data_IF_719898597361
#
_entry.id   IF_719898597361
#
_cell.length_a   1.000
_cell.length_b   1.000
_cell.length_c   1.000
_cell.angle_alpha   90.00
_cell.angle_beta   90.00
_cell.angle_gamma   90.00
#
_symmetry.space_group_name_H-M   'P 1'
#
loop_
_entity.id
_entity.type
_entity.pdbx_description
1 polymer ?
#
# COMPACT_ATOMS: atom_id res chain seq x y z
N UNK A 1 -5.97 -28.56 -6.89
CA UNK A 1 -7.02 -27.59 -6.55
C UNK A 1 -6.24 -26.41 -7.01
N UNK A 2 -8.04 -25.91 -7.78
CA UNK A 2 -7.51 -24.91 -8.19
C UNK A 2 -7.45 -23.47 -7.43
N UNK A 3 -6.86 -22.10 -8.03
CA UNK A 3 -6.82 -21.22 -6.81
C UNK A 3 -7.82 -20.25 -6.28
N UNK A 4 -9.24 -21.12 -6.61
CA UNK A 4 -10.29 -20.59 -6.33
C UNK A 4 -10.79 -20.96 -5.02
N UNK A 5 -10.49 -22.78 -5.27
CA UNK A 5 -10.94 -23.79 -4.65
C UNK A 5 -10.47 -23.84 -3.11
N UNK A 6 -8.91 -23.41 -3.09
CA UNK A 6 -7.90 -23.41 -2.35
C UNK A 6 -7.60 -22.34 -1.31
N UNK A 7 -8.46 -21.13 -1.79
CA UNK A 7 -8.95 -19.78 -1.30
C UNK A 7 -10.29 -19.98 -0.59
N UNK A 8 -11.51 -20.88 -1.44
CA UNK A 8 -12.88 -21.25 -0.71
C UNK A 8 -12.03 -22.25 0.74
N UNK A 9 -11.28 -23.07 0.63
CA UNK A 9 -11.46 -23.89 1.62
C UNK A 9 -10.61 -23.26 2.91
N UNK A 10 -9.46 -22.65 2.66
CA UNK A 10 -8.81 -21.71 3.47
C UNK A 10 -9.72 -20.33 4.43
N UNK A 11 -10.88 -20.10 4.04
CA UNK A 11 -12.17 -19.22 4.07
C UNK A 11 -13.33 -20.08 5.07
N UNK A 12 -13.15 -21.45 4.33
CA UNK A 12 -14.15 -22.15 5.39
C UNK A 12 -12.81 -22.94 6.77
N UNK A 13 -12.07 -22.81 6.61
CA UNK A 13 -11.06 -23.31 8.02
C UNK A 13 -10.89 -22.18 8.53
N UNK A 14 -10.46 -20.65 8.08
CA UNK A 14 -10.75 -20.25 8.86
C UNK A 14 -12.01 -19.38 9.72
N UNK A 15 -13.31 -19.64 9.38
CA UNK A 15 -14.27 -19.74 9.70
C UNK A 15 -14.90 -20.94 10.58
N UNK A 16 -14.40 -22.24 10.47
CA UNK A 16 -14.56 -23.46 11.36
C UNK A 16 -13.78 -23.21 12.87
N UNK A 17 -12.02 -22.53 12.49
CA UNK A 17 -11.59 -22.48 13.59
C UNK A 17 -11.97 -21.53 14.54
N UNK A 18 -12.64 -20.16 14.00
CA UNK A 18 -13.31 -18.83 14.66
C UNK A 18 -14.31 -19.42 15.40
N UNK A 19 -15.64 -20.29 14.84
CA UNK A 19 -16.70 -20.48 15.45
C UNK A 19 -16.21 -21.82 16.67
N UNK A 20 -15.17 -22.60 16.16
CA UNK A 20 -15.00 -23.59 17.68
C UNK A 20 -14.34 -22.68 17.93
N UNK A 21 -13.42 -21.89 18.80
CA UNK A 21 -12.59 -21.73 19.68
C UNK A 21 -13.24 -21.52 20.90
N UNK A 22 -12.24 -22.07 22.52
CA UNK A 22 -13.12 -22.12 23.25
C UNK A 22 -14.12 -21.30 23.62
N UNK A 23 -15.29 -21.60 24.70
CA UNK A 23 -15.76 -20.57 25.72
C UNK A 23 -14.89 -19.65 26.37
N UNK A 24 -14.86 -18.03 26.36
CA UNK A 24 -14.21 -17.24 27.46
C UNK A 24 -12.86 -16.81 26.55
N UNK A 25 -12.65 -17.79 25.21
CA UNK A 25 -11.02 -16.93 24.41
C UNK A 25 -11.36 -15.66 24.54
N UNK A 26 -10.49 -14.52 24.38
CA UNK A 26 -10.11 -13.26 24.09
C UNK A 26 -10.69 -12.91 22.50
N UNK A 27 -11.67 -11.80 22.82
CA UNK A 27 -12.05 -11.03 21.20
C UNK A 27 -10.51 -10.72 20.65
N UNK A 28 -9.55 -10.42 21.31
CA UNK A 28 -8.44 -9.79 20.17
C UNK A 28 -7.44 -10.99 20.16
N UNK A 29 -7.73 -12.22 20.26
CA UNK A 29 -7.01 -13.78 19.91
C UNK A 29 -7.56 -14.00 19.30
N UNK A 30 -9.17 -13.60 18.86
CA UNK A 30 -9.87 -14.58 17.56
C UNK A 30 -9.52 -13.60 16.46
N UNK A 31 -9.59 -11.97 16.89
CA UNK A 31 -9.15 -11.45 15.88
C UNK A 31 -7.45 -11.62 15.08
N UNK A 32 -6.78 -11.74 15.94
CA UNK A 32 -5.22 -12.00 15.26
C UNK A 32 -5.00 -13.33 14.77
N UNK A 33 -5.90 -14.55 15.49
CA UNK A 33 -5.88 -15.62 14.79
C UNK A 33 -6.67 -15.67 13.52
N UNK A 34 -7.64 -14.69 13.10
CA UNK A 34 -8.41 -14.83 11.81
C UNK A 34 -7.58 -13.50 11.50
N UNK A 35 -6.82 -12.47 11.30
CA UNK A 35 -5.82 -11.94 10.80
C UNK A 35 -4.54 -12.57 10.42
N UNK A 36 -4.19 -13.39 11.01
CA UNK A 36 -3.17 -14.96 10.82
C UNK A 36 -3.48 -15.99 9.86
N UNK A 37 -4.81 -15.93 9.44
CA UNK A 37 -5.36 -17.08 8.69
C UNK A 37 -5.51 -16.28 7.18
N UNK A 38 -5.88 -15.36 7.73
CA UNK A 38 -6.48 -14.65 6.40
C UNK A 38 -5.51 -13.86 5.73
N UNK A 39 -4.11 -13.59 6.38
CA UNK A 39 -3.33 -13.61 5.69
C UNK A 39 -2.31 -14.15 4.80
N UNK A 40 -2.48 -15.69 5.16
CA UNK A 40 -2.18 -16.38 4.56
C UNK A 40 -2.63 -17.15 3.30
N UNK A 41 -4.57 -16.69 3.35
CA UNK A 41 -5.20 -17.30 1.81
C UNK A 41 -4.65 -16.09 1.12
N UNK A 42 -4.41 -14.84 1.39
CA UNK A 42 -4.30 -13.79 0.67
C UNK A 42 -3.10 -13.62 -0.57
N UNK A 43 -1.98 -14.30 0.82
CA UNK A 43 -0.68 -14.59 0.31
C UNK A 43 -0.47 -15.66 -0.86
N UNK A 44 -1.19 -16.39 -0.98
CA UNK A 44 -2.02 -17.01 -1.95
C UNK A 44 -2.31 -16.63 -3.43
N UNK A 45 -2.79 -15.80 -3.43
CA UNK A 45 -3.53 -15.10 -4.08
C UNK A 45 -2.33 -14.02 -5.25
N UNK A 46 -2.73 -14.06 -6.02
CA UNK A 46 -2.19 -12.22 -6.91
C UNK A 46 -2.71 -11.20 -6.34
N UNK A 47 -2.32 -10.56 -5.26
CA UNK A 47 -2.98 -9.33 -4.94
C UNK A 47 -1.28 -8.16 -5.49
N UNK A 48 -2.25 -7.49 -5.72
CA UNK A 48 -1.42 -5.79 -6.02
C UNK A 48 -2.07 -4.75 -5.03
N UNK A 49 -0.83 -4.36 -4.01
CA UNK A 49 -0.95 -3.11 -3.10
C UNK A 49 -0.53 -2.11 -3.69
N UNK A 50 -1.05 -0.70 -4.09
CA UNK A 50 -0.18 0.56 -4.22
C UNK A 50 -0.01 1.42 -3.09
N UNK A 51 0.80 2.32 -2.91
CA UNK A 51 0.78 3.19 -1.89
C UNK A 51 0.81 3.01 -0.77
N UNK A 52 1.94 2.21 -0.15
CA UNK A 52 1.97 1.70 1.13
C UNK A 52 3.16 2.81 1.40
N UNK A 53 3.63 3.98 0.95
CA UNK A 53 4.02 4.93 1.18
C UNK A 53 3.36 6.09 1.99
N UNK A 54 1.71 5.88 1.65
CA UNK A 54 1.08 6.50 2.43
C UNK A 54 0.24 6.23 3.98
N UNK A 55 1.10 5.03 4.23
CA UNK A 55 0.42 4.72 5.35
C UNK A 55 1.21 5.49 6.47
N UNK A 56 0.42 6.28 7.61
CA UNK A 56 0.87 7.23 8.61
C UNK A 56 1.50 5.82 9.54
N UNK A 57 2.84 7.03 10.01
CA UNK A 57 3.11 6.52 11.38
C UNK A 57 2.03 7.13 12.53
N UNK A 58 2.01 6.43 13.59
CA UNK A 58 1.12 6.50 14.99
C UNK A 58 0.13 5.72 14.89
N UNK A 59 -0.96 5.58 15.79
CA UNK A 59 -1.88 4.96 16.62
C UNK A 59 -3.27 6.13 16.14
N UNK A 60 -4.43 5.58 17.01
CA UNK A 60 -5.28 5.46 16.64
C UNK A 60 -6.17 6.41 15.10
N UNK A 61 -5.47 5.18 13.91
CA UNK A 61 -6.27 6.12 12.77
C UNK A 61 -7.08 5.24 12.47
N UNK A 62 -8.01 6.47 11.54
CA UNK A 62 -9.21 5.76 10.98
C UNK A 62 -8.99 4.85 9.75
N UNK A 63 -9.30 4.05 9.42
CA UNK A 63 -9.50 3.53 7.63
C UNK A 63 -10.67 3.44 7.35
N UNK A 64 -11.09 4.09 6.43
CA UNK A 64 -12.25 4.22 4.91
C UNK A 64 -11.95 3.27 3.96
N UNK A 65 -13.05 2.19 3.65
CA UNK A 65 -12.52 1.38 2.43
C UNK A 65 -14.03 1.89 2.10
N UNK A 66 -13.97 1.20 0.59
CA UNK A 66 -15.02 0.76 -0.11
C UNK A 66 -15.81 -0.38 0.23
N UNK A 67 -16.72 -0.68 -0.10
CA UNK A 67 -17.36 -2.45 0.84
C UNK A 67 -17.48 -3.20 -0.83
N UNK A 68 -17.07 -4.10 -0.93
CA UNK A 68 -17.35 -4.93 -2.10
C UNK A 68 -17.87 -5.98 -1.58
N UNK A 69 -19.03 -6.65 -2.61
CA UNK A 69 -19.53 -7.79 -2.85
C UNK A 69 -18.80 -9.06 -2.67
N UNK A 70 -18.89 -10.31 -2.29
CA UNK A 70 -18.29 -11.28 -2.42
C UNK A 70 -18.59 -12.29 -3.48
N UNK A 71 -18.40 -12.78 -4.54
CA UNK A 71 -18.51 -13.35 -5.55
C UNK A 71 -19.16 -14.87 -4.46
N UNK A 72 -20.79 -15.17 -5.18
CA UNK A 72 -21.59 -16.74 -4.21
C UNK A 72 -20.78 -17.51 -4.30
N UNK A 73 -19.88 -18.30 -4.99
CA UNK A 73 -18.49 -19.15 -5.00
C UNK A 73 -17.72 -19.44 -3.66
N UNK A 74 -17.77 -17.97 -2.71
CA UNK A 74 -17.09 -18.15 -1.68
C UNK A 74 -18.13 -17.81 0.07
N UNK A 75 -18.59 -18.72 -0.57
CA UNK A 75 -19.75 -19.61 0.24
C UNK A 75 -19.08 -19.97 1.81
N UNK A 76 -18.77 -19.27 2.95
CA UNK A 76 -17.67 -20.22 3.93
C UNK A 76 -18.67 -20.60 5.01
N UNK A 77 -19.59 -20.82 5.14
CA UNK A 77 -20.82 -21.39 5.90
C UNK A 77 -22.26 -21.42 4.90
N UNK A 78 -23.01 -21.95 5.48
CA UNK A 78 -24.50 -22.02 4.58
C UNK A 78 -25.21 -20.85 5.16
N UNK A 79 -25.81 -20.11 3.92
CA UNK A 79 -25.55 -18.19 4.34
C UNK A 79 -25.32 -17.41 4.49
N UNK A 80 -23.55 -17.88 4.80
CA UNK A 80 -22.66 -16.93 5.24
C UNK A 80 -21.23 -17.05 4.39
N UNK A 81 -20.65 -15.69 4.05
CA UNK A 81 -19.40 -15.15 3.36
C UNK A 81 -18.99 -14.35 4.39
N UNK A 82 -17.46 -14.77 4.31
CA UNK A 82 -16.47 -13.66 4.80
C UNK A 82 -16.43 -12.44 4.63
N UNK A 83 -16.34 -11.71 5.05
CA UNK A 83 -16.09 -10.18 3.72
C UNK A 83 -14.84 -10.00 3.60
N UNK A 84 -14.05 -10.36 2.40
CA UNK A 84 -13.16 -10.15 2.17
C UNK A 84 -12.20 -8.73 2.08
N UNK A 85 -12.83 -7.95 1.70
CA UNK A 85 -11.90 -6.92 2.12
C UNK A 85 -11.75 -6.34 3.44
N UNK A 86 -12.34 -6.16 4.31
CA UNK A 86 -12.34 -5.53 5.51
C UNK A 86 -11.11 -7.14 6.24
N UNK A 87 -11.65 -7.90 6.21
CA UNK A 87 -10.68 -8.93 6.50
C UNK A 87 -9.30 -8.87 6.05
N UNK A 88 -9.08 -8.69 4.89
CA UNK A 88 -8.08 -8.15 3.74
C UNK A 88 -7.28 -6.73 4.65
N UNK A 89 -7.89 -5.85 5.01
CA UNK A 89 -7.46 -4.64 5.38
C UNK A 89 -7.26 -4.89 6.95
N UNK A 90 -7.85 -5.90 8.03
CA UNK A 90 -7.19 -6.37 9.46
C UNK A 90 -6.20 -7.08 8.77
N UNK A 91 -5.59 -8.09 7.79
CA UNK A 91 -4.30 -8.76 8.15
C UNK A 91 -3.56 -8.59 7.30
N UNK A 92 -3.43 -7.47 6.27
CA UNK A 92 -2.52 -7.51 5.15
C UNK A 92 -1.80 -5.69 5.48
N UNK A 93 -3.17 -5.22 6.05
CA UNK A 93 -2.75 -3.90 6.07
C UNK A 93 -2.33 -3.32 7.64
N UNK A 94 -3.28 -3.68 8.21
CA UNK A 94 -3.33 -3.79 9.86
C UNK A 94 -2.40 -4.69 10.76
N UNK A 95 -2.40 -6.13 10.79
CA UNK A 95 -1.93 -6.62 11.32
C UNK A 95 -0.05 -6.49 10.50
N UNK A 96 -0.09 -6.57 9.72
CA UNK A 96 1.45 -6.34 9.18
C UNK A 96 2.03 -5.48 9.68
N UNK A 97 1.17 -4.12 8.92
CA UNK A 97 2.04 -2.91 9.37
C UNK A 97 2.23 -2.10 10.69
N UNK A 98 0.80 -2.71 11.44
CA UNK A 98 1.17 -1.94 12.42
C UNK A 98 0.95 -3.05 14.04
N UNK A 99 1.00 -4.09 13.61
CA UNK A 99 0.95 -5.27 14.29
C UNK A 99 -0.03 -5.72 14.94
N UNK A 100 -0.94 -5.50 14.90
CA UNK A 100 -2.54 -5.31 15.11
C UNK A 100 -3.38 -5.23 14.27
N UNK A 101 -4.45 -5.73 14.37
CA UNK A 101 -5.26 -6.16 13.41
C UNK A 101 -6.55 -5.12 13.17
N UNK A 102 -6.77 -4.13 13.99
CA UNK A 102 -7.73 -3.22 14.35
C UNK A 102 -8.80 -3.40 15.30
N UNK A 103 -9.69 -2.32 15.56
CA UNK A 103 -11.33 -2.97 15.67
C UNK A 103 -12.02 -2.61 14.07
N UNK A 104 -12.79 -3.30 13.63
CA UNK A 104 -13.94 -3.35 12.36
C UNK A 104 -15.27 -2.56 13.23
N UNK A 105 -15.29 -2.05 12.44
CA UNK A 105 -17.37 -1.30 12.68
C UNK A 105 -18.23 -2.09 11.80
N UNK A 106 -19.09 -3.03 12.33
CA UNK A 106 -19.73 -4.31 11.77
C UNK A 106 -21.31 -4.10 11.75
N UNK A 107 -22.22 -4.55 11.36
CA UNK A 107 -23.40 -4.27 11.32
C UNK A 107 -24.03 -5.66 12.43
N UNK A 108 -25.01 -5.53 12.47
CA UNK A 108 -26.41 -6.33 13.95
C UNK A 108 -26.40 -7.39 12.93
N UNK A 109 -26.18 -8.38 13.40
CA UNK A 109 -26.89 -9.86 12.75
C UNK A 109 -28.54 -9.79 12.73
N UNK A 110 -29.01 -10.13 11.94
CA UNK A 110 -30.13 -10.33 11.72
C UNK A 110 -30.87 -11.71 11.87
N UNK A 111 -31.87 -11.99 12.74
CA UNK A 111 -32.73 -12.98 13.61
C UNK A 111 -32.20 -14.64 12.75
N UNK A 112 -32.26 -14.53 11.45
CA UNK A 112 -32.61 -15.94 10.46
C UNK A 112 -30.55 -16.02 10.43
N UNK A 113 -29.68 -15.65 10.20
CA UNK A 113 -28.69 -15.43 10.14
C UNK A 113 -27.73 -15.51 11.31
N UNK A 114 -27.59 -17.08 11.48
CA UNK A 114 -26.82 -17.70 12.39
C UNK A 114 -25.28 -17.96 12.43
N UNK A 115 -25.16 -18.50 11.37
CA UNK A 115 -23.05 -18.51 10.93
C UNK A 115 -22.97 -17.30 11.07
N UNK A 116 -23.75 -16.26 10.64
CA UNK A 116 -22.97 -14.44 10.78
C UNK A 116 -23.38 -14.03 12.63
N UNK A 117 -23.73 -14.37 12.93
CA UNK A 117 -23.70 -14.37 14.72
C UNK A 117 -22.88 -15.21 14.88
N UNK A 118 -22.70 -16.46 15.27
CA UNK A 118 -21.54 -17.24 15.46
C UNK A 118 -20.36 -16.90 15.47
N UNK A 119 -19.87 -16.32 14.07
CA UNK A 119 -18.43 -15.97 13.62
C UNK A 119 -18.18 -14.31 14.07
N UNK A 120 -19.18 -13.72 13.99
CA UNK A 120 -18.63 -12.17 14.53
C UNK A 120 -18.96 -11.30 16.20
N UNK A 121 -19.75 -12.27 16.68
CA UNK A 121 -19.71 -12.28 18.53
C UNK A 121 -18.31 -12.42 18.97
N UNK A 122 -17.52 -13.57 18.10
CA UNK A 122 -16.12 -13.80 18.92
C UNK A 122 -14.99 -12.45 18.52
N UNK A 123 -15.21 -11.64 17.91
CA UNK A 123 -14.62 -10.54 17.38
C UNK A 123 -14.78 -9.24 18.72
N UNK A 124 -15.68 -8.94 19.05
CA UNK A 124 -16.35 -8.12 19.99
C UNK A 124 -16.32 -6.81 19.07
N UNK A 125 -16.39 -6.64 17.84
CA UNK A 125 -16.18 -5.22 17.03
C UNK A 125 -17.55 -4.58 17.11
N UNK A 126 -17.13 -3.14 16.89
CA UNK A 126 -18.28 -2.37 16.75
C UNK A 126 -19.13 -2.46 16.16
N UNK A 127 -20.51 -2.65 16.95
CA UNK A 127 -22.22 -3.08 16.58
C UNK A 127 -22.39 -1.66 15.77
N UNK A 128 -23.10 -1.69 15.00
CA UNK A 128 -24.33 -0.89 13.55
C UNK A 128 -25.11 -1.31 13.46
N UNK A 129 -26.59 -0.39 13.12
CA UNK A 129 -27.70 -0.96 12.55
C UNK A 129 -27.61 -0.09 10.93
N UNK A 130 -27.84 -1.21 10.03
CA UNK A 130 -27.37 -0.66 8.58
C UNK A 130 -28.75 -0.55 8.52
N UNK A 131 -29.56 0.17 7.41
CA UNK A 131 -31.09 0.56 6.84
C UNK A 131 -31.40 -0.32 6.59
N UNK A 132 -30.63 -1.26 5.67
CA UNK A 132 -31.38 -2.85 4.90
C UNK A 132 -31.14 -3.97 5.77
N UNK A 133 -30.62 -3.88 6.91
CA UNK A 133 -30.43 -4.83 7.91
C UNK A 133 -30.67 -4.24 9.21
N UNK A 134 -31.55 -3.44 9.22
CA UNK A 134 -32.48 -3.04 10.65
C UNK A 134 -33.56 -3.63 10.66
N UNK A 135 -33.78 -4.57 12.19
CA UNK A 135 -35.52 -5.36 11.97
C UNK A 135 -36.09 -4.16 12.05
N UNK A 136 -37.35 -4.63 11.29
CA UNK A 136 -38.46 -3.35 10.88
C UNK A 136 -39.26 -2.91 12.16
N UNK A 137 -39.13 -3.90 12.97
CA UNK A 137 -39.79 -3.50 14.52
C UNK A 137 -38.96 -3.15 16.00
N UNK A 138 -38.28 -3.02 15.33
CA UNK A 138 -36.88 -1.82 16.38
C UNK A 138 -37.36 -0.51 16.66
N UNK A 139 -37.55 -0.86 18.15
CA UNK A 139 -37.89 0.61 19.10
C UNK A 139 -36.62 1.76 18.88
N UNK A 140 -37.22 3.23 18.23
CA UNK A 140 -36.31 4.22 17.84
C UNK A 140 -35.25 4.86 18.90
N UNK A 141 -35.68 4.44 20.69
CA UNK A 141 -34.51 4.84 21.74
C UNK A 141 -33.64 3.69 21.48
N UNK A 142 -33.61 2.04 20.80
CA UNK A 142 -32.46 1.19 20.75
C UNK A 142 -31.60 1.91 19.75
N UNK A 143 -31.93 2.04 18.45
CA UNK A 143 -31.34 2.74 17.40
C UNK A 143 -30.80 4.33 17.74
N UNK A 144 -30.97 4.91 19.02
CA UNK A 144 -30.59 6.14 19.52
C UNK A 144 -29.47 5.73 20.24
N UNK A 145 -29.56 5.29 21.09
CA UNK A 145 -28.79 4.36 22.18
C UNK A 145 -27.42 3.69 21.12
N UNK A 146 -27.56 2.95 20.74
CA UNK A 146 -26.59 2.08 20.18
C UNK A 146 -25.83 2.69 18.99
N UNK A 147 -26.48 4.27 18.33
CA UNK A 147 -25.91 5.25 17.95
C UNK A 147 -24.86 5.92 18.78
N UNK A 148 -25.16 6.17 19.96
CA UNK A 148 -24.46 6.61 21.00
C UNK A 148 -22.97 6.03 21.38
N UNK A 149 -23.48 4.87 21.90
CA UNK A 149 -22.63 3.91 21.95
C UNK A 149 -21.74 3.79 20.82
N UNK A 150 -21.87 3.61 19.41
CA UNK A 150 -21.09 3.26 18.75
C UNK A 150 -19.76 4.23 18.65
N UNK A 151 -20.36 5.65 18.73
CA UNK A 151 -19.25 7.01 18.96
C UNK A 151 -18.47 6.86 20.20
N UNK A 152 -18.92 6.69 21.16
CA UNK A 152 -18.23 6.17 22.49
C UNK A 152 -17.63 5.18 22.60
N UNK A 153 -17.39 4.46 22.09
CA UNK A 153 -16.89 3.01 21.93
C UNK A 153 -15.73 3.43 20.90
N UNK A 154 -16.16 3.76 19.39
CA UNK A 154 -14.97 4.34 18.54
C UNK A 154 -14.30 4.96 19.14
N UNK A 155 -14.49 6.02 20.12
CA UNK A 155 -13.67 7.24 20.58
C UNK A 155 -12.54 6.73 21.54
N UNK A 156 -13.08 6.34 22.13
CA UNK A 156 -12.19 5.11 23.56
C UNK A 156 -11.08 4.13 22.70
N UNK A 157 -11.53 3.11 21.57
CA UNK A 157 -10.65 2.70 20.78
C UNK A 157 -9.89 3.80 20.37
N UNK A 158 -10.26 4.84 19.55
CA UNK A 158 -8.77 6.00 18.98
C UNK A 158 -8.00 6.39 19.69
N UNK A 159 -8.35 6.52 20.92
CA UNK A 159 -7.68 7.12 22.36
C UNK A 159 -6.61 6.23 22.72
N UNK A 160 -7.13 5.16 22.66
CA UNK A 160 -6.06 3.94 23.20
C UNK A 160 -5.15 3.62 22.16
N UNK A 161 -5.23 4.21 21.16
CA UNK A 161 -4.48 4.12 19.93
C UNK A 161 -4.67 2.80 19.07
N UNK A 162 -5.74 2.08 19.38
CA UNK A 162 -6.67 1.10 18.52
C UNK A 162 -6.49 1.31 17.01
N UNK A 163 -6.54 1.26 15.89
CA UNK A 163 -6.85 1.54 14.16
C UNK A 163 -8.57 0.85 14.53
N UNK A 164 -8.96 2.10 13.67
CA UNK A 164 -10.36 1.36 13.15
C UNK A 164 -10.56 1.52 11.60
N UNK A 165 -11.07 0.19 11.35
CA UNK A 165 -11.61 -0.01 9.74
C UNK A 165 -13.25 0.56 9.83
N UNK A 166 -13.56 1.27 8.81
CA UNK A 166 -14.96 1.57 8.51
C UNK A 166 -14.90 1.97 7.67
N UNK A 167 -16.45 0.99 6.32
CA UNK A 167 -16.51 1.73 5.24
C UNK A 167 -18.29 2.98 5.45
N UNK A 168 -17.70 3.84 4.70
CA UNK A 168 -18.89 4.86 4.74
C UNK A 168 -19.83 4.17 3.88
N UNK A 169 -20.20 3.59 3.13
CA UNK A 169 -21.24 3.01 2.38
C UNK A 169 -22.56 2.67 3.27
N UNK A 170 -21.93 2.01 3.86
CA UNK A 170 -22.99 0.87 5.05
C UNK A 170 -23.97 -0.58 4.23
N UNK A 171 -23.41 -0.22 2.69
CA UNK A 171 -23.97 -1.55 2.03
C UNK A 171 -22.90 -1.87 0.94
N UNK A 172 -22.58 -2.88 0.57
CA UNK A 172 -21.71 -3.14 -0.22
C UNK A 172 -22.10 -3.26 -1.52
N UNK A 173 -20.93 -3.77 -2.58
CA UNK A 173 -21.01 -3.31 -4.11
C UNK A 173 -20.55 -4.06 -5.19
N UNK A 174 -20.75 -4.11 -6.21
CA UNK A 174 -19.82 -4.45 -7.00
C UNK A 174 -18.87 -3.72 -7.20
N UNK A 175 -17.60 -3.79 -8.01
CA UNK A 175 -16.11 -3.17 -8.19
C UNK A 175 -16.75 -1.88 -9.14
N UNK A 176 -17.80 -2.02 -10.34
CA UNK A 176 -18.30 -1.00 -11.54
C UNK A 176 -19.14 -0.05 -10.70
N UNK A 177 -19.92 -0.37 -9.03
CA UNK A 177 -21.28 -0.19 -8.76
C UNK A 177 -20.57 1.21 -7.57
N UNK A 178 -19.18 0.45 -6.50
CA UNK A 178 -18.81 1.40 -5.60
C UNK A 178 -17.38 2.00 -6.06
N UNK A 179 -17.55 3.32 -5.20
CA UNK A 179 -18.84 3.28 -3.91
C UNK A 179 -19.99 3.95 -4.48
N UNK A 180 -20.88 3.44 -3.40
CA UNK A 180 -22.33 4.32 -3.88
C UNK A 180 -21.84 5.41 -2.14
N UNK A 181 -23.06 5.98 -1.79
CA UNK A 181 -23.08 7.19 -1.24
C UNK A 181 -22.76 7.24 0.35
N UNK A 182 -21.62 8.15 0.61
CA UNK A 182 -20.81 7.93 1.70
C UNK A 182 -21.98 8.87 2.82
N UNK A 183 -22.23 7.80 3.96
CA UNK A 183 -22.70 8.34 5.14
C UNK A 183 -22.05 9.09 5.68
N UNK A 184 -22.48 9.77 6.81
CA UNK A 184 -22.06 10.91 7.74
C UNK A 184 -21.17 10.11 8.89
N UNK A 185 -21.26 9.22 9.29
CA UNK A 185 -21.12 8.35 10.67
C UNK A 185 -19.31 8.30 10.78
N UNK A 186 -18.30 7.82 9.90
CA UNK A 186 -17.31 7.63 10.66
C UNK A 186 -16.77 9.44 10.14
N UNK A 187 -17.00 10.17 9.59
CA UNK A 187 -16.98 11.48 9.15
C UNK A 187 -16.99 12.20 10.37
N UNK A 188 -18.14 12.30 11.06
CA UNK A 188 -18.51 12.79 12.11
C UNK A 188 -17.64 12.47 13.41
N UNK A 189 -17.26 11.19 13.17
CA UNK A 189 -16.28 10.34 13.97
C UNK A 189 -15.10 10.89 14.42
N UNK A 190 -14.60 11.58 13.09
CA UNK A 190 -13.07 11.69 12.28
C UNK A 190 -12.79 13.22 12.35
N UNK A 191 -13.79 14.30 13.02
CA UNK A 191 -13.83 15.01 13.46
C UNK A 191 -14.86 15.53 14.85
N UNK A 192 -14.77 14.85 15.92
CA UNK A 192 -15.44 14.93 16.97
C UNK A 192 -14.24 15.08 18.32
N UNK A 193 -13.16 14.92 17.78
CA UNK A 193 -12.26 15.17 18.53
C UNK A 193 -11.16 16.28 18.32
N UNK A 194 -10.72 17.10 19.27
CA UNK A 194 -10.66 19.02 19.47
C UNK A 194 -9.07 18.10 18.27
N UNK A 195 -8.00 17.15 18.63
CA UNK A 195 -6.97 16.24 17.46
C UNK A 195 -7.66 15.73 16.75
N UNK A 196 -8.11 15.90 16.01
CA UNK A 196 -8.64 14.89 14.52
C UNK A 196 -7.69 13.60 14.54
N UNK A 197 -8.38 12.24 14.53
CA UNK A 197 -7.81 11.27 13.64
C UNK A 197 -7.12 11.37 12.12
N UNK A 198 -6.42 11.23 11.84
CA UNK A 198 -5.93 10.68 10.15
C UNK A 198 -6.85 10.02 9.78
N UNK A 199 -7.54 9.93 8.64
CA UNK A 199 -8.81 9.24 7.96
C UNK A 199 -7.66 8.57 6.52
N UNK A 200 -7.19 7.45 6.71
CA UNK A 200 -6.65 7.06 5.56
C UNK A 200 -7.57 5.62 5.15
N UNK A 201 -8.33 6.67 3.32
CA UNK A 201 -8.56 5.74 2.33
C UNK A 201 -7.60 4.71 2.12
N UNK A 202 -8.95 3.78 1.77
CA UNK A 202 -8.14 2.20 1.43
C UNK A 202 -9.00 1.53 0.14
N UNK A 203 -8.88 2.36 -1.08
CA UNK A 203 -9.24 2.08 -2.47
C UNK A 203 -9.57 -0.02 -2.84
N UNK A 204 -10.13 -0.54 -3.10
CA UNK A 204 -10.53 -2.04 -3.14
C UNK A 204 -11.04 -1.95 -4.15
N UNK A 205 -10.37 -3.17 -5.41
CA UNK A 205 -11.08 -3.83 -6.84
C UNK A 205 -11.25 -4.99 -6.76
N UNK A 206 -12.20 -5.70 -7.20
CA UNK A 206 -11.76 -6.96 -8.03
C UNK A 206 -12.42 -7.98 -7.03
N UNK A 207 -12.49 -7.14 -5.56
CA UNK A 207 -12.66 -8.27 -4.74
C UNK A 207 -14.44 -9.36 -4.42
N UNK A 208 -14.74 -8.86 -5.24
CA UNK A 208 -16.28 -9.24 -5.56
C UNK A 208 -16.15 -10.47 -7.03
N UNK A 209 -14.86 -10.94 -7.77
CA UNK A 209 -14.65 -11.29 -8.58
C UNK A 209 -14.16 -13.07 -7.90
N UNK A 210 -13.99 -13.96 -8.83
CA UNK A 210 -12.95 -15.18 -8.69
C UNK A 210 -11.36 -14.46 -9.04
N UNK A 211 -10.18 -15.10 -7.71
CA UNK A 211 -9.01 -15.10 -7.98
C UNK A 211 -8.36 -15.31 -9.58
N UNK A 212 -9.16 -16.86 -9.70
CA UNK A 212 -8.99 -16.90 -11.16
C UNK A 212 -9.12 -15.98 -12.22
N UNK A 213 -10.09 -15.43 -12.10
CA UNK A 213 -10.92 -14.25 -12.82
C UNK A 213 -10.01 -12.93 -13.40
N UNK A 214 -9.89 -12.05 -12.22
CA UNK A 214 -9.29 -11.02 -12.05
C UNK A 214 -8.05 -10.95 -10.54
N UNK A 215 -7.55 -9.99 -10.81
CA UNK A 215 -5.90 -9.52 -9.74
C UNK A 215 -6.72 -8.88 -8.52
N UNK A 216 -6.55 -9.09 -7.42
CA UNK A 216 -7.16 -8.57 -6.76
C UNK A 216 -6.34 -7.01 -6.05
N UNK A 217 -6.99 -5.90 -6.05
CA UNK A 217 -6.31 -4.80 -5.85
C UNK A 217 -6.60 -3.75 -5.10
N UNK A 218 -5.58 -3.37 -4.31
CA UNK A 218 -5.86 -2.78 -3.25
C UNK A 218 -4.52 -1.33 -3.26
N UNK A 219 -5.31 0.21 -3.22
CA UNK A 219 -4.35 1.64 -3.10
C UNK A 219 -5.05 2.07 -1.89
N UNK A 220 -3.49 2.19 -1.36
CA UNK A 220 -3.48 3.23 -0.04
C UNK A 220 -3.48 4.57 -0.25
N UNK A 221 -4.32 5.51 -0.38
CA UNK A 221 -4.08 7.02 -0.60
C UNK A 221 -3.57 7.62 0.34
N UNK A 222 -3.46 9.00 0.13
CA UNK A 222 -2.91 9.67 0.78
C UNK A 222 -4.04 10.29 2.01
N UNK A 223 -3.01 10.22 3.45
CA UNK A 223 -4.47 10.62 4.40
C UNK A 223 -4.71 11.84 4.22
N UNK A 224 -6.10 12.22 5.27
CA UNK A 224 -6.45 13.53 5.28
C UNK A 224 -6.80 13.46 6.75
N UNK A 225 -7.08 14.57 7.07
CA UNK A 225 -8.15 14.97 8.59
C UNK A 225 -8.94 16.19 8.08
N UNK A 226 -10.08 15.89 8.87
CA UNK A 226 -11.59 16.62 8.50
C UNK A 226 -11.86 17.89 8.44
N UNK A 227 -10.76 18.69 9.38
CA UNK A 227 -10.32 20.22 8.87
C UNK A 227 -9.20 20.19 7.76
N UNK A 228 -8.92 19.62 6.96
CA UNK A 228 -8.09 19.82 5.65
C UNK A 228 -9.40 19.37 4.34
N UNK A 229 -10.91 19.61 5.26
CA UNK A 229 -11.92 19.78 4.27
C UNK A 229 -13.16 20.72 4.67
N UNK A 230 -12.45 21.97 5.62
CA UNK A 230 -12.89 22.69 6.77
C UNK A 230 -14.10 22.25 7.71
N UNK A 231 -13.99 21.29 7.70
CA UNK A 231 -14.81 20.41 9.45
C UNK A 231 -14.03 20.38 10.21
N UNK A 232 -14.21 21.01 11.13
CA UNK A 232 -13.46 21.02 12.48
C UNK A 232 -14.44 20.80 14.00
N UNK A 233 -15.92 20.21 13.55
CA UNK A 233 -16.74 19.77 14.46
C UNK A 233 -17.74 19.01 13.67
N UNK A 234 -18.47 18.05 14.41
CA UNK A 234 -19.24 16.81 13.73
C UNK A 234 -20.80 17.78 13.02
N UNK A 235 -21.03 18.72 13.43
CA UNK A 235 -21.92 19.50 13.34
C UNK A 235 -21.63 20.65 12.90
N UNK A 236 -20.93 20.80 11.42
CA UNK A 236 -20.04 21.82 10.73
C UNK A 236 -20.97 21.76 9.70
N UNK A 237 -21.29 22.60 9.48
CA UNK A 237 -22.28 23.25 7.88
C UNK A 237 -21.45 22.56 6.68
N UNK A 238 -20.24 22.52 6.92
CA UNK A 238 -19.43 21.91 5.74
C UNK A 238 -19.54 20.63 5.13
N UNK A 239 -19.34 19.95 6.56
CA UNK A 239 -19.59 18.20 6.55
C UNK A 239 -20.39 17.96 5.33
N UNK A 240 -21.38 17.91 4.92
CA UNK A 240 -22.25 16.90 3.96
C UNK A 240 -21.38 17.55 2.40
N UNK A 241 -20.50 19.27 2.12
CA UNK A 241 -19.66 19.36 1.07
C UNK A 241 -18.74 18.05 1.23
N UNK A 242 -18.01 18.31 2.20
CA UNK A 242 -17.04 17.56 2.42
C UNK A 242 -16.89 16.21 2.26
N UNK A 243 -17.76 15.29 2.82
CA UNK A 243 -18.30 14.10 2.31
C UNK A 243 -18.18 13.92 0.80
N UNK A 244 -19.58 14.64 0.60
CA UNK A 244 -19.34 14.44 -1.15
C UNK A 244 -18.35 14.54 -1.94
N UNK A 245 -17.38 15.51 -2.01
CA UNK A 245 -16.29 15.45 -2.43
C UNK A 245 -15.05 14.59 -2.44
N UNK A 246 -15.37 14.05 -1.00
CA UNK A 246 -14.57 12.66 -0.82
C UNK A 246 -14.70 11.52 -1.71
N UNK A 247 -16.51 11.39 -1.11
CA UNK A 247 -17.20 10.46 -2.23
C UNK A 247 -16.54 10.62 -3.70
N UNK A 248 -16.70 11.74 -4.52
CA UNK A 248 -16.31 11.67 -5.70
C UNK A 248 -15.01 11.47 -6.08
N UNK A 249 -14.30 11.68 -4.75
CA UNK A 249 -12.72 11.42 -5.51
C UNK A 249 -12.41 10.17 -5.58
N UNK A 250 -13.10 9.80 -4.22
CA UNK A 250 -13.02 8.11 -4.00
C UNK A 250 -13.87 7.27 -5.05
N UNK A 251 -14.91 7.60 -5.78
CA UNK A 251 -15.50 6.93 -7.00
C UNK A 251 -14.49 7.13 -8.18
N UNK A 252 -13.46 8.31 -8.62
CA UNK A 252 -12.43 8.56 -9.38
C UNK A 252 -11.19 7.66 -9.22
N UNK A 253 -10.84 7.35 -8.26
CA UNK A 253 -9.86 6.17 -7.29
C UNK A 253 -9.98 4.64 -7.71
N UNK A 254 -11.82 4.27 -7.44
CA UNK A 254 -11.98 2.87 -8.26
C UNK A 254 -11.64 2.77 -9.37
N UNK A 255 -12.72 3.79 -10.24
CA UNK A 255 -12.34 3.97 -12.01
C UNK A 255 -11.12 3.71 -12.35
N UNK A 256 -9.91 4.74 -11.52
CA UNK A 256 -8.37 4.42 -11.68
C UNK A 256 -7.68 3.47 -11.49
N UNK A 257 -8.12 2.69 -10.46
CA UNK A 257 -7.68 1.66 -9.99
C UNK A 257 -8.11 0.36 -10.83
N UNK A 258 -9.70 0.26 -11.34
CA UNK A 258 -9.96 -0.88 -12.05
C UNK A 258 -9.37 -1.05 -13.41
N UNK A 259 -8.89 0.06 -13.76
CA UNK A 259 -8.52 -0.09 -15.22
C UNK A 259 -7.15 -0.77 -15.24
N UNK A 260 -6.68 -1.49 -15.92
CA UNK A 260 -5.07 -2.59 -16.12
C UNK A 260 -4.53 -1.58 -16.48
N UNK A 261 -3.79 -1.33 -16.15
CA UNK A 261 -1.89 -0.27 -16.05
C UNK A 261 -1.06 -1.28 -16.38
N UNK A 262 -1.64 -2.50 -16.98
CA UNK A 262 -0.46 -3.53 -17.53
C UNK A 262 0.42 -2.66 -18.18
N UNK A 263 2.10 -3.13 -17.45
CA UNK A 263 3.57 -2.89 -17.77
C UNK A 263 3.61 -1.16 -17.66
N UNK A 264 2.84 -0.51 -16.77
CA UNK A 264 3.34 0.62 -16.40
C UNK A 264 2.79 1.62 -17.38
N UNK A 265 2.45 1.93 -18.72
CA UNK A 265 2.73 2.65 -20.15
C UNK A 265 1.57 3.87 -19.67
N UNK A 266 0.69 4.09 -19.13
CA UNK A 266 0.39 5.24 -18.22
C UNK A 266 1.68 6.10 -17.29
N UNK A 267 2.30 5.27 -16.64
CA UNK A 267 3.55 6.31 -16.13
C UNK A 267 4.78 6.73 -17.16
N UNK A 268 5.15 5.75 -18.10
CA UNK A 268 5.74 5.92 -18.72
C UNK A 268 5.29 6.93 -19.89
N UNK A 269 3.87 7.38 -20.18
CA UNK A 269 3.59 8.20 -21.30
C UNK A 269 3.93 9.60 -20.74
N UNK A 270 3.93 9.74 -19.15
CA UNK A 270 4.25 11.17 -18.52
C UNK A 270 5.47 11.46 -18.54
N UNK A 271 6.41 10.72 -18.18
CA UNK A 271 7.97 10.64 -17.99
C UNK A 271 8.46 10.99 -19.46
N UNK A 272 7.64 10.18 -20.60
CA UNK A 272 8.60 10.21 -22.05
C UNK A 272 8.06 11.58 -22.22
N UNK A 273 7.12 12.20 -21.91
CA UNK A 273 6.64 14.09 -21.84
C UNK A 273 7.80 14.68 -21.04
N UNK A 274 8.31 14.65 -19.61
CA UNK A 274 9.19 14.97 -19.30
C UNK A 274 10.80 14.97 -19.60
N UNK A 275 11.29 13.90 -20.14
CA UNK A 275 12.05 13.93 -21.14
C UNK A 275 12.54 14.39 -22.38
N UNK A 276 11.06 14.54 -23.29
CA UNK A 276 10.96 15.16 -24.64
C UNK A 276 11.12 16.82 -24.37
N UNK A 277 10.61 17.44 -22.88
CA UNK A 277 11.39 19.04 -22.22
C UNK A 277 12.25 19.24 -22.18
N UNK A 278 13.27 17.88 -21.94
CA UNK A 278 14.61 18.48 -21.75
C UNK A 278 15.99 17.31 -23.11
N UNK A 279 14.82 17.54 -24.00
CA UNK A 279 15.74 16.99 -25.29
C UNK A 279 17.71 17.62 -25.56
N UNK A 280 17.23 19.11 -25.53
CA UNK A 280 18.37 20.06 -26.14
C UNK A 280 19.11 19.89 -24.42
N UNK A 281 18.89 19.52 -23.24
CA UNK A 281 19.40 19.76 -22.21
C UNK A 281 20.86 19.78 -21.92
N UNK A 282 22.07 20.70 -21.71
CA UNK A 282 23.46 20.00 -21.39
C UNK A 282 23.75 19.26 -19.83
N UNK A 283 24.59 18.66 -20.01
CA UNK A 283 25.31 18.46 -18.32
C UNK A 283 23.72 17.64 -17.77
N UNK A 284 22.94 17.53 -18.38
CA UNK A 284 21.88 16.47 -17.95
C UNK A 284 22.22 15.43 -16.77
N UNK A 285 21.63 15.22 -15.72
CA UNK A 285 21.71 13.73 -14.73
C UNK A 285 20.42 12.97 -14.44
N UNK A 286 20.38 11.99 -15.10
CA UNK A 286 19.18 11.28 -15.23
C UNK A 286 18.96 10.88 -13.96
N UNK A 287 18.25 10.70 -13.39
CA UNK A 287 17.70 9.41 -11.99
C UNK A 287 16.40 8.55 -12.80
N UNK A 288 16.92 7.35 -13.06
CA UNK A 288 16.51 6.33 -13.47
C UNK A 288 16.10 4.71 -12.83
N UNK A 289 15.20 4.54 -12.17
CA UNK A 289 15.28 3.36 -10.96
C UNK A 289 13.48 2.81 -11.08
N UNK A 290 13.49 2.67 -9.57
CA UNK A 290 11.85 2.33 -9.21
C UNK A 290 11.96 2.67 -8.22
N UNK A 291 10.60 1.98 -7.19
CA UNK A 291 9.78 3.38 -6.52
C UNK A 291 11.28 4.28 -5.46
N UNK A 292 12.30 4.12 -5.07
CA UNK A 292 13.42 5.00 -4.41
C UNK A 292 13.31 6.28 -5.17
N UNK A 293 13.03 5.83 -6.41
CA UNK A 293 13.94 7.27 -7.06
C UNK A 293 12.48 8.05 -7.67
N UNK A 294 11.64 6.71 -8.01
CA UNK A 294 10.20 8.14 -8.29
C UNK A 294 9.11 8.72 -7.03
N UNK A 295 9.41 8.31 -5.98
CA UNK A 295 8.68 8.68 -4.76
C UNK A 295 9.74 10.21 -4.30
N UNK A 296 11.09 9.98 -4.77
CA UNK A 296 12.02 11.45 -4.65
C UNK A 296 11.50 12.53 -4.86
N UNK A 297 10.26 13.35 -4.34
CA UNK A 297 9.75 14.12 -5.51
C UNK A 297 10.38 15.53 -5.63
N UNK A 298 11.50 15.72 -5.48
CA UNK A 298 12.13 16.60 -5.05
C UNK A 298 14.01 17.08 -5.45
N UNK A 299 14.25 16.10 -6.57
CA UNK A 299 15.31 15.93 -6.69
C UNK A 299 16.32 17.52 -7.13
N UNK A 300 15.35 17.68 -7.88
CA UNK A 300 15.64 19.57 -8.65
C UNK A 300 16.10 20.06 -7.16
N UNK A 301 15.29 20.69 -6.01
CA UNK A 301 15.15 20.84 -5.31
C UNK A 301 16.79 20.72 -4.13
N UNK A 302 17.16 19.31 -4.08
CA UNK A 302 17.96 18.43 -3.83
C UNK A 302 19.18 19.34 -3.73
N UNK A 303 19.54 18.96 -5.08
CA UNK A 303 20.38 19.00 -5.98
C UNK A 303 20.24 20.57 -7.07
N UNK A 304 20.46 21.75 -6.61
CA UNK A 304 20.09 22.88 -7.32
C UNK A 304 21.05 23.49 -8.29
N UNK A 305 21.89 22.70 -8.27
CA UNK A 305 23.66 22.95 -8.78
C UNK A 305 23.45 22.15 -10.28
N UNK A 306 22.41 20.94 -10.40
CA UNK A 306 22.80 19.92 -10.85
C UNK A 306 21.37 20.11 -12.37
N UNK A 307 21.34 19.86 -13.25
CA UNK A 307 20.19 19.46 -14.37
C UNK A 307 19.69 18.44 -14.22
N UNK A 308 19.02 18.11 -13.32
CA UNK A 308 18.59 16.60 -12.89
C UNK A 308 16.78 16.62 -13.78
N UNK A 309 16.81 15.42 -14.10
CA UNK A 309 15.61 14.73 -14.84
C UNK A 309 15.55 13.52 -13.90
N UNK A 310 14.05 13.34 -13.38
CA UNK A 310 13.76 11.92 -12.85
C UNK A 310 13.01 11.59 -13.59
N UNK A 311 13.36 10.13 -14.20
CA UNK A 311 12.16 9.37 -14.80
C UNK A 311 12.26 7.93 -13.73
N UNK A 312 12.32 7.73 -12.47
CA UNK A 312 11.80 7.03 -12.10
C UNK A 312 10.47 6.72 -12.03
N UNK A 313 10.03 5.52 -11.84
CA UNK A 313 8.45 4.80 -12.09
C UNK A 313 8.25 3.14 -11.03
N UNK A 314 7.47 3.16 -10.86
CA UNK A 314 6.96 2.75 -9.26
C UNK A 314 6.63 1.09 -10.16
N UNK A 315 7.57 0.23 -8.80
CA UNK A 315 7.04 -1.48 -8.69
C UNK A 315 8.18 -1.82 -9.91
N UNK A 316 8.72 -1.06 -10.77
CA UNK A 316 9.61 -1.30 -11.75
C UNK A 316 11.15 -2.66 -11.18
N UNK A 317 11.04 -3.54 -12.19
CA UNK A 317 11.76 -4.81 -11.86
C UNK A 317 13.07 -4.65 -13.35
N UNK A 318 14.13 -4.77 -12.98
CA UNK A 318 15.49 -4.86 -14.40
C UNK A 318 14.87 -4.94 -15.70
N UNK A 319 13.85 -5.99 -16.08
CA UNK A 319 13.43 -6.05 -17.58
C UNK A 319 12.50 -4.83 -17.42
N UNK A 320 11.77 -4.58 -16.82
CA UNK A 320 10.88 -3.02 -16.53
C UNK A 320 11.60 -1.50 -17.51
N UNK A 321 12.67 -1.53 -16.49
CA UNK A 321 13.45 -0.80 -16.82
C UNK A 321 14.26 -0.76 -18.37
N UNK A 322 14.49 -2.00 -18.68
CA UNK A 322 15.32 -2.42 -20.53
C UNK A 322 14.43 -2.37 -21.29
N UNK A 323 12.96 -2.27 -21.28
CA UNK A 323 12.24 -2.58 -21.70
C UNK A 323 12.04 -0.87 -22.24
N UNK A 324 11.86 -0.23 -21.21
CA UNK A 324 11.17 1.45 -21.57
C UNK A 324 12.50 2.35 -21.79
N UNK A 325 13.79 1.78 -21.33
CA UNK A 325 14.70 2.39 -21.80
C UNK A 325 14.89 3.22 -23.07
N UNK A 326 14.57 2.63 -24.24
CA UNK A 326 14.71 3.08 -25.95
C UNK A 326 13.72 4.44 -25.59
N UNK A 327 12.35 4.13 -25.21
CA UNK A 327 11.32 5.50 -25.11
C UNK A 327 11.83 6.51 -24.39
N UNK A 328 11.92 6.27 -23.06
CA UNK A 328 12.32 7.40 -22.51
C UNK A 328 14.10 8.18 -22.68
N UNK A 329 14.82 7.12 -22.92
CA UNK A 329 16.25 7.86 -23.30
C UNK A 329 16.20 8.37 -25.04
N UNK A 330 15.17 8.56 -26.11
CA UNK A 330 15.18 8.65 -27.10
C UNK A 330 15.27 9.98 -27.48
N UNK A 331 15.23 10.90 -26.83
CA UNK A 331 15.14 12.59 -27.17
C UNK A 331 16.22 13.28 -25.83
N UNK A 332 16.85 12.47 -25.34
CA UNK A 332 18.38 13.08 -24.27
C UNK A 332 19.45 12.25 -24.19
N UNK A 333 20.73 13.49 -24.01
CA UNK A 333 21.98 12.97 -23.93
C UNK A 333 22.00 12.99 -22.78
N UNK A 334 22.15 12.01 -21.33
CA UNK A 334 22.85 12.29 -20.33
C UNK A 334 24.17 12.87 -20.64
N UNK A 335 24.62 13.88 -19.54
CA UNK A 335 25.84 13.24 -18.93
C UNK A 335 26.16 12.30 -18.00
N UNK A 336 25.33 11.92 -17.04
CA UNK A 336 25.16 11.16 -15.98
C UNK A 336 24.32 10.49 -15.93
N UNK A 337 23.83 9.48 -15.42
CA UNK A 337 23.04 8.22 -15.37
C UNK A 337 22.92 7.63 -13.71
N UNK A 338 21.78 8.18 -12.77
CA UNK A 338 22.16 7.31 -11.37
C UNK A 338 20.83 6.50 -11.21
N UNK A 339 21.27 5.52 -11.18
CA UNK A 339 20.42 4.24 -11.59
C UNK A 339 19.93 3.41 -9.81
N UNK A 340 18.90 2.78 -9.73
CA UNK A 340 18.48 2.28 -8.72
C UNK A 340 17.76 1.20 -9.32
N UNK A 341 17.82 -0.05 -9.28
CA UNK A 341 17.14 -1.29 -9.52
C UNK A 341 17.90 -2.64 -8.49
N UNK A 342 16.89 -3.72 -9.30
CA UNK A 342 17.17 -4.94 -8.59
C UNK A 342 16.70 -5.13 -7.03
N UNK A 343 16.13 -4.20 -6.53
CA UNK A 343 15.65 -5.03 -5.64
C UNK A 343 14.07 -5.27 -5.42
N UNK A 344 13.27 -5.03 -6.62
CA UNK A 344 12.48 -5.67 -6.66
C UNK A 344 12.21 -7.00 -7.27
N UNK A 345 13.28 -7.42 -7.92
CA UNK A 345 13.71 -8.51 -8.45
C UNK A 345 13.84 -9.78 -7.51
N UNK A 346 14.08 -9.28 -6.88
CA UNK A 346 14.08 -10.19 -4.97
C UNK A 346 12.81 -10.96 -5.00
N UNK A 347 11.74 -10.28 -5.63
CA UNK A 347 10.38 -10.93 -5.44
C UNK A 347 10.24 -12.17 -6.00
N UNK A 348 10.75 -12.08 -7.39
CA UNK A 348 10.86 -13.08 -8.18
C UNK A 348 11.30 -14.39 -7.65
N UNK A 349 12.06 -14.57 -6.51
CA UNK A 349 12.84 -15.88 -6.36
C UNK A 349 14.23 -16.16 -7.21
N UNK A 350 14.46 -15.09 -8.27
CA UNK A 350 15.70 -14.99 -8.62
C UNK A 350 17.11 -15.47 -7.99
N UNK A 351 18.36 -16.21 -8.11
CA UNK A 351 19.21 -16.04 -7.68
C UNK A 351 19.56 -14.97 -7.75
N UNK A 352 21.06 -14.57 -6.56
CA UNK A 352 21.85 -13.31 -6.57
C UNK A 352 22.60 -13.22 -7.85
N UNK A 353 23.05 -14.59 -8.17
CA UNK A 353 24.11 -14.32 -9.73
C UNK A 353 23.21 -13.91 -10.64
N UNK A 354 21.52 -13.96 -11.06
CA UNK A 354 20.41 -14.07 -12.08
C UNK A 354 20.57 -12.20 -11.57
N UNK A 355 20.16 -11.86 -11.04
CA UNK A 355 19.99 -10.58 -10.27
C UNK A 355 21.16 -9.89 -11.15
N UNK A 356 22.51 -10.06 -10.89
CA UNK A 356 23.98 -9.29 -10.80
C UNK A 356 24.06 -9.23 -12.34
N UNK A 357 23.57 -10.67 -13.35
CA UNK A 357 24.10 -10.67 -15.07
C UNK A 357 22.72 -10.01 -15.34
N UNK A 358 21.68 -9.77 -15.24
CA UNK A 358 20.60 -8.58 -15.69
C UNK A 358 20.70 -7.27 -15.35
N UNK A 359 21.38 -6.97 -13.96
CA UNK A 359 21.78 -5.45 -13.98
C UNK A 359 22.83 -5.50 -14.66
N UNK A 360 24.15 -6.42 -15.04
CA UNK A 360 25.31 -6.10 -15.95
C UNK A 360 25.06 -5.94 -17.18
N UNK A 361 24.27 -6.83 -17.60
CA UNK A 361 23.30 -6.95 -19.13
C UNK A 361 22.96 -5.58 -19.68
N UNK A 362 21.59 -5.00 -18.51
CA UNK A 362 21.47 -3.42 -18.82
C UNK A 362 22.25 -2.34 -18.93
N UNK A 363 23.25 -2.32 -17.78
CA UNK A 363 24.80 -1.17 -17.89
C UNK A 363 25.03 -1.85 -19.15
N UNK A 364 25.39 -2.63 -19.74
CA UNK A 364 26.15 -3.08 -21.10
C UNK A 364 25.53 -2.15 -21.98
N UNK A 365 23.88 -2.27 -22.35
CA UNK A 365 23.02 -1.71 -23.23
C UNK A 365 23.29 0.03 -23.26
N UNK A 366 23.09 0.55 -21.49
CA UNK A 366 23.26 1.78 -21.35
C UNK A 366 24.31 2.28 -22.15
N UNK A 367 25.71 1.57 -21.67
CA UNK A 367 26.90 2.14 -22.39
C UNK A 367 27.12 2.04 -23.91
N UNK A 368 27.02 1.17 -23.70
CA UNK A 368 26.51 1.01 -25.78
C UNK A 368 25.86 2.27 -26.07
N UNK A 369 24.97 2.47 -25.69
CA UNK A 369 23.97 3.29 -26.48
C UNK A 369 24.82 4.82 -25.92
N UNK A 370 24.82 4.82 -24.65
CA UNK A 370 25.79 6.32 -24.20
C UNK A 370 27.19 6.15 -23.78
N UNK A 371 28.60 6.12 -24.93
CA UNK A 371 29.17 5.71 -24.61
C UNK A 371 30.10 6.83 -23.65
N UNK A 372 29.67 7.80 -23.50
CA UNK A 372 30.70 8.86 -22.57
C UNK A 372 29.73 9.51 -21.75
N UNK A 373 29.10 8.54 -21.37
CA UNK A 373 27.81 8.88 -19.89
C UNK A 373 28.38 8.21 -18.61
N UNK A 374 28.51 8.56 -17.50
CA UNK A 374 29.10 8.06 -16.40
C UNK A 374 27.70 7.32 -15.97
N UNK A 375 27.60 5.90 -15.52
CA UNK A 375 26.67 5.27 -14.63
C UNK A 375 27.13 5.32 -13.02
N UNK A 376 26.46 5.87 -12.56
CA UNK A 376 26.14 5.74 -10.81
C UNK A 376 25.02 4.48 -10.36
N UNK A 377 25.59 3.53 -9.99
CA UNK A 377 24.54 2.64 -9.70
C UNK A 377 24.49 2.80 -8.32
N UNK A 378 23.55 2.97 -7.46
CA UNK A 378 22.86 3.11 -5.94
C UNK A 378 22.75 1.63 -6.08
N UNK A 379 23.63 1.34 -4.86
CA UNK A 379 23.54 -0.08 -4.10
C UNK A 379 22.28 -0.42 -3.43
N UNK A 380 21.62 -1.42 -3.80
CA UNK A 380 20.16 -2.14 -3.44
C UNK A 380 20.36 -1.79 -1.92
N UNK A 381 19.28 -1.10 -1.31
CA UNK A 381 19.45 -0.48 0.34
C UNK A 381 18.55 -1.58 1.29
N UNK A 382 19.22 -2.02 2.58
CA UNK A 382 18.18 -2.74 3.24
C UNK A 382 16.84 -2.03 3.43
N UNK A 383 15.73 -2.99 3.91
CA UNK A 383 14.72 -2.22 4.42
C UNK A 383 14.12 -3.49 5.61
N UNK A 384 13.40 -3.33 5.81
CA UNK A 384 12.74 -3.83 7.07
C UNK A 384 11.52 -5.36 6.77
N UNK A 385 10.59 -4.61 5.39
CA UNK A 385 10.29 -5.29 4.60
C UNK A 385 11.32 -6.45 4.02
N UNK A 386 12.10 -6.36 3.96
CA UNK A 386 13.04 -7.58 3.52
C UNK A 386 14.34 -8.08 3.92
N UNK A 387 13.88 -7.97 5.44
CA UNK A 387 15.00 -8.64 6.34
C UNK A 387 15.64 -10.20 6.38
N UNK A 388 14.50 -10.79 5.45
CA UNK A 388 14.75 -12.01 4.87
C UNK A 388 15.69 -12.27 3.80
N UNK A 389 16.03 -11.23 3.36
CA UNK A 389 16.78 -11.21 1.94
C UNK A 389 18.03 -10.48 2.16
N UNK A 390 18.26 -9.97 3.63
CA UNK A 390 19.38 -8.96 3.71
C UNK A 390 21.39 -9.57 3.12
N UNK A 391 21.34 -10.67 3.65
CA UNK A 391 22.13 -11.52 3.10
C UNK A 391 22.76 -11.93 1.23
N UNK A 392 21.73 -12.01 0.88
CA UNK A 392 21.10 -11.90 -0.52
C UNK A 392 21.29 -10.21 -1.45
N UNK A 393 21.25 -9.58 -0.31
CA UNK A 393 21.33 -7.75 -0.92
C UNK A 393 22.46 -7.82 -1.22
N UNK A 394 23.66 -8.27 0.06
CA UNK A 394 25.00 -7.86 0.62
C UNK A 394 25.67 -8.32 -0.59
N UNK A 395 25.31 -10.32 -0.71
CA UNK A 395 26.16 -10.41 -1.86
C UNK A 395 25.91 -9.62 -3.49
N UNK A 396 24.93 -9.70 -3.64
CA UNK A 396 24.40 -9.14 -5.10
C UNK A 396 25.41 -7.76 -4.83
N UNK A 397 24.81 -6.68 -4.55
CA UNK A 397 25.96 -5.70 -3.94
C UNK A 397 27.62 -5.81 -4.19
N UNK A 398 27.87 -6.51 -2.85
CA UNK A 398 29.36 -7.19 -3.64
C UNK A 398 29.88 -7.19 -4.98
N UNK A 399 28.87 -8.37 -5.36
CA UNK A 399 29.83 -9.14 -6.73
C UNK A 399 29.57 -7.79 -7.79
N UNK A 400 28.20 -7.03 -7.70
CA UNK A 400 28.30 -5.91 -8.91
C UNK A 400 29.61 -5.29 -8.58
N UNK A 401 29.78 -4.77 -7.33
CA UNK A 401 31.24 -4.13 -6.99
C UNK A 401 32.38 -4.57 -7.95
N UNK A 402 32.90 -5.82 -7.24
CA UNK A 402 34.12 -6.39 -8.13
C UNK A 402 34.08 -6.55 -9.29
N UNK A 403 32.69 -7.37 -10.02
CA UNK A 403 32.41 -7.27 -11.59
C UNK A 403 32.57 -5.76 -12.05
N UNK A 404 32.34 -5.03 -11.57
CA UNK A 404 32.09 -3.95 -12.26
C UNK A 404 33.47 -2.94 -11.77
N UNK A 405 34.56 -2.85 -11.17
CA UNK A 405 35.70 -2.22 -10.47
C UNK A 405 36.74 -1.56 -11.28
N UNK A 406 36.94 -1.86 -12.49
CA UNK A 406 37.94 -1.55 -13.82
C UNK A 406 36.75 -1.18 -14.87
N UNK A 407 35.67 -0.73 -14.92
CA UNK A 407 34.68 -0.14 -15.50
C UNK A 407 34.81 1.31 -14.98
N UNK A 408 35.77 2.42 -15.89
CA UNK A 408 35.80 3.51 -15.63
C UNK A 408 34.82 4.59 -15.61
N UNK A 409 33.75 3.88 -16.45
CA UNK A 409 32.36 4.52 -16.35
C UNK A 409 31.59 4.44 -15.69
N UNK A 410 31.65 3.39 -14.65
CA UNK A 410 30.62 2.84 -13.41
C UNK A 410 31.05 3.43 -12.30
N UNK A 411 29.95 4.25 -11.70
CA UNK A 411 30.26 3.99 -10.10
C UNK A 411 29.55 3.39 -9.14
N UNK A 412 29.97 2.40 -8.57
CA UNK A 412 28.67 1.82 -7.29
C UNK A 412 28.81 2.61 -5.91
N UNK A 413 27.73 2.96 -6.10
CA UNK A 413 27.10 3.90 -4.51
C UNK A 413 27.11 2.82 -3.59
N UNK A 414 28.10 3.35 -2.25
CA UNK A 414 27.09 1.85 -1.44
C UNK A 414 26.37 2.86 -0.46
N UNK A 415 25.36 2.16 -0.64
CA UNK A 415 24.01 3.12 0.10
C UNK A 415 23.80 1.97 1.24
N UNK A 416 23.82 1.03 0.87
CA UNK A 416 22.96 0.03 1.92
C UNK A 416 23.93 0.54 2.90
N UNK A 417 25.36 0.75 3.55
CA UNK A 417 25.85 0.29 4.69
C UNK A 417 25.62 1.85 5.38
N UNK A 418 25.13 3.39 4.50
CA UNK A 418 24.88 3.95 5.34
C UNK A 418 23.45 3.91 6.24
N UNK A 419 23.00 2.92 5.81
CA UNK A 419 21.60 2.48 6.46
C UNK A 419 21.68 1.83 7.30
N UNK A 420 22.93 1.05 7.65
CA UNK A 420 23.73 0.02 8.74
C UNK A 420 23.81 0.94 9.86
N UNK A 421 23.23 0.62 11.35
CA UNK A 421 24.07 1.48 12.40
C UNK A 421 23.92 -0.41 13.73
N UNK A 422 24.88 -0.54 13.95
CA UNK A 422 25.59 -1.42 15.12
C UNK A 422 24.53 -2.69 14.47
N UNK A 423 24.94 -2.92 13.39
CA UNK A 423 24.47 -4.08 12.21
C UNK A 423 22.85 -3.88 12.41
N UNK A 424 22.48 -3.44 12.71
CA UNK A 424 20.49 -2.84 12.58
C UNK A 424 20.63 -2.06 11.38
N UNK A 425 19.05 -2.29 10.64
CA UNK A 425 18.78 -1.48 9.92
C UNK A 425 18.42 0.17 10.65
N UNK A 426 18.79 1.60 10.08
CA UNK A 426 17.95 2.10 10.89
C UNK A 426 16.81 2.62 10.55
N UNK A 427 15.82 1.98 11.64
CA UNK A 427 14.38 2.15 11.62
C UNK A 427 13.65 3.50 10.92
N UNK A 428 14.04 4.35 11.75
CA UNK A 428 13.91 5.51 11.15
C UNK A 428 13.79 6.61 10.44
N UNK A 429 14.81 6.01 9.33
CA UNK A 429 14.89 5.76 7.92
C UNK A 429 13.96 5.74 7.43
N UNK A 430 12.83 5.19 7.69
CA UNK A 430 12.19 4.24 6.74
C UNK A 430 10.58 5.16 6.99
N UNK A 431 9.91 4.91 5.47
CA UNK A 431 7.88 5.03 6.24
C UNK A 431 7.28 4.05 6.92
N UNK A 432 6.29 4.25 7.38
CA UNK A 432 5.87 2.62 8.02
C UNK A 432 5.68 1.42 7.13
N UNK A 433 5.46 1.29 5.49
CA UNK A 433 6.16 0.23 5.49
C UNK A 433 7.35 -0.21 5.18
N UNK A 434 8.22 0.22 5.98
CA UNK A 434 9.44 -0.28 6.27
C UNK A 434 10.03 -0.52 5.06
N UNK A 435 9.87 -0.35 3.90
CA UNK A 435 10.30 -0.77 2.55
C UNK A 435 11.19 1.15 1.81
N UNK A 436 10.29 1.84 1.93
CA UNK A 436 10.38 3.73 1.13
C UNK A 436 10.49 4.41 2.42
N UNK A 437 11.63 5.36 1.81
CA UNK A 437 12.37 6.25 2.38
C UNK A 437 11.79 7.23 2.69
N UNK A 438 11.98 7.77 4.05
CA UNK A 438 11.17 9.33 4.47
C UNK A 438 12.12 10.15 4.51
N UNK A 439 11.96 11.01 4.94
CA UNK A 439 13.12 12.06 4.64
C UNK A 439 14.81 12.40 5.04
N UNK A 440 14.83 11.22 5.90
CA UNK A 440 15.56 11.25 6.91
C UNK A 440 16.84 9.77 5.64
N UNK A 441 15.96 8.82 5.42
CA UNK A 441 16.17 8.24 4.23
C UNK A 441 17.05 8.85 3.23
N UNK A 442 16.53 9.70 2.84
CA UNK A 442 16.61 10.59 1.25
C UNK A 442 17.75 11.84 1.55
N UNK A 443 18.08 12.05 3.19
CA UNK A 443 19.02 12.75 3.49
C UNK A 443 20.61 12.08 3.18
N UNK A 444 20.24 11.18 3.50
CA UNK A 444 21.68 9.72 3.28
C UNK A 444 21.73 9.51 2.10
N UNK A 445 20.91 9.33 1.32
CA UNK A 445 21.01 9.23 -0.36
C UNK A 445 21.30 10.48 -0.53
N UNK A 446 21.01 11.64 -0.56
CA UNK A 446 21.92 12.61 -1.07
C UNK A 446 22.97 12.84 -0.43
N UNK A 447 23.68 13.05 0.61
CA UNK A 447 24.80 12.92 0.83
C UNK A 447 25.88 11.85 0.01
N UNK A 448 25.38 10.55 -0.24
CA UNK A 448 26.06 9.59 -0.81
C UNK A 448 26.53 10.07 -2.22
N UNK A 449 25.73 10.90 -2.91
CA UNK A 449 25.51 11.07 -3.79
C UNK A 449 25.95 12.26 -4.68
N UNK A 450 26.05 13.39 -3.55
CA UNK A 450 27.36 14.27 -3.50
C UNK A 450 28.49 14.30 -3.30
N UNK A 451 28.63 12.71 -2.37
CA UNK A 451 30.33 12.57 -2.03
C UNK A 451 30.76 11.95 -3.43
N UNK A 452 29.93 11.25 -4.31
CA UNK A 452 30.19 10.49 -6.10
C UNK A 452 30.52 11.26 -6.92
N UNK A 453 29.59 12.30 -6.68
CA UNK A 453 29.78 13.15 -8.54
C UNK A 453 30.25 14.22 -8.12
N UNK A 454 30.64 14.91 -7.00
CA UNK A 454 31.69 16.09 -6.71
C UNK A 454 33.05 15.34 -6.89
N UNK A 455 33.41 13.94 -7.30
CA UNK A 455 34.52 13.57 -7.51
C UNK A 455 34.46 14.17 -9.20
#
# INVERSE_FOLDING_TARGET
>A
MSIDQNFLESLQNSYNEIVCLPKGSSALNARILSAQQMQKAFEALRVQIKGSENLPHGKGIVFIYNHLENHPYFTAAEGFQITLDSHFISSIILQKYYGQPGTRVVRHSLPNETNHKLYFDRFDYIRVYSKEFTPPDIDKKILKKTNAEFYRIAQEELLQGTHIAFSPEGNSYSTEESPGKFRKGVFRLASSPKEQPLVVPLVMVNFDKLPSQATYKCAIMPPFRMQDYGVTHPDSKHLSKAIEKINKKYQRWVADLSKDDSDFKREIQILKQKAIKKKDARDLIVFYGSSTLRLWKNVAKDFPDWNTLNLGFGGAFIHSLDKYFDVLFSKIQPKSIVLYLGGNDLTLGYSSSKIVDEILSFIKRIHSKFPKTDIYNISIKPSLERTGQLDKIKMINHRLKTRTDSLEYFHQIDFYQSLILNNKIRKDHFLQDGLHLNSKGYEVLKNCLNQSLSQ
#
